data_IF_275673936310
#
_entry.id   IF_275673936310
#
_cell.length_a   1.000
_cell.length_b   1.000
_cell.length_c   1.000
_cell.angle_alpha   90.00
_cell.angle_beta   90.00
_cell.angle_gamma   90.00
#
_symmetry.space_group_name_H-M   'P 1'
#
loop_
_entity.id
_entity.type
_entity.pdbx_description
1 polymer ?
#
# COMPACT_ATOMS: atom_id res chain seq x y z
N UNK A 1 -40.37 22.78 0.82
CA UNK A 1 -39.31 22.24 1.20
C UNK A 1 -38.24 22.77 0.34
N UNK A 2 -37.77 24.43 0.30
CA UNK A 2 -37.10 25.00 -0.70
C UNK A 2 -35.51 24.61 -0.49
N UNK A 3 -34.65 24.18 -1.35
CA UNK A 3 -33.16 23.99 -1.34
C UNK A 3 -32.32 25.79 -1.57
N UNK A 4 -32.12 25.85 -0.34
CA UNK A 4 -31.41 26.95 -0.60
C UNK A 4 -30.00 26.96 -1.27
N UNK A 5 -30.02 27.21 -3.02
CA UNK A 5 -28.75 27.31 -3.69
C UNK A 5 -27.14 27.94 -2.93
N UNK A 6 -27.46 28.86 -1.89
CA UNK A 6 -26.41 29.64 -1.82
C UNK A 6 -25.55 29.10 -0.92
N UNK A 7 -26.32 27.52 -0.43
CA UNK A 7 -25.12 27.08 0.31
C UNK A 7 -24.65 26.18 -0.55
N UNK A 8 -24.76 25.17 -1.54
CA UNK A 8 -24.32 24.76 -2.92
C UNK A 8 -23.19 25.35 -3.11
N UNK A 9 -23.16 27.19 -3.72
CA UNK A 9 -22.31 28.15 -4.17
C UNK A 9 -21.21 28.51 -2.81
N UNK A 10 -21.40 28.31 -1.89
CA UNK A 10 -20.58 28.65 -1.07
C UNK A 10 -19.63 27.53 -0.71
N UNK A 11 -19.95 26.10 -1.03
CA UNK A 11 -19.58 24.95 -0.66
C UNK A 11 -18.40 24.93 -2.37
N UNK A 12 -19.13 25.48 -3.15
CA UNK A 12 -18.41 25.07 -4.55
C UNK A 12 -17.27 25.93 -4.36
N UNK A 13 -17.17 27.14 -3.99
CA UNK A 13 -16.01 27.74 -3.60
C UNK A 13 -15.31 27.60 -2.83
N UNK A 14 -15.81 26.93 -1.58
CA UNK A 14 -14.51 25.93 -1.00
C UNK A 14 -13.98 25.41 -1.32
N UNK A 15 -14.70 24.09 -2.24
CA UNK A 15 -13.95 22.90 -3.14
C UNK A 15 -12.46 23.17 -3.55
N UNK A 16 -12.77 24.72 -4.59
CA UNK A 16 -11.85 25.35 -5.55
C UNK A 16 -10.84 25.57 -4.79
N UNK A 17 -10.48 25.87 -3.25
CA UNK A 17 -9.53 26.23 -2.18
C UNK A 17 -8.76 24.90 -1.98
N UNK A 18 -9.77 23.11 -1.74
CA UNK A 18 -8.90 22.39 -1.35
C UNK A 18 -7.34 21.77 -2.11
N UNK A 19 -7.09 22.42 -3.35
CA UNK A 19 -6.03 22.01 -3.80
C UNK A 19 -5.12 22.94 -3.12
N UNK A 20 -4.88 24.17 -2.66
CA UNK A 20 -3.70 25.12 -1.87
C UNK A 20 -3.42 24.19 -0.73
N UNK A 21 -4.38 23.16 -0.06
CA UNK A 21 -3.92 22.43 1.18
C UNK A 21 -3.36 20.96 0.70
N UNK A 22 -3.48 20.57 -0.64
CA UNK A 22 -2.79 19.06 -0.84
C UNK A 22 -1.17 19.69 -0.88
N UNK A 23 -0.70 18.37 -0.38
CA UNK A 23 1.10 18.47 -0.31
C UNK A 23 1.39 18.75 -2.16
N UNK A 24 2.31 19.39 -2.67
CA UNK A 24 2.71 18.89 -4.49
C UNK A 24 3.54 16.94 -4.50
N UNK A 25 2.59 17.05 -5.47
CA UNK A 25 2.64 15.47 -5.62
C UNK A 25 3.51 15.02 -7.02
N UNK A 26 3.78 16.45 -7.72
CA UNK A 26 5.25 16.47 -8.18
C UNK A 26 6.52 15.97 -7.64
N UNK A 27 6.89 15.44 -6.67
CA UNK A 27 8.34 14.38 -6.55
C UNK A 27 9.23 13.84 -7.87
N UNK A 28 10.25 13.85 -8.37
CA UNK A 28 10.56 13.27 -9.37
C UNK A 28 10.94 11.19 -8.54
N UNK A 29 10.51 10.61 -9.66
CA UNK A 29 10.28 9.18 -9.43
C UNK A 29 11.19 8.99 -8.46
N UNK A 30 12.60 9.24 -8.40
CA UNK A 30 13.71 9.01 -7.34
C UNK A 30 13.64 9.19 -5.93
N UNK A 31 12.85 10.21 -6.00
CA UNK A 31 12.69 10.55 -4.38
C UNK A 31 11.33 9.87 -4.15
N UNK A 32 10.42 10.03 -4.47
CA UNK A 32 9.17 9.06 -4.53
C UNK A 32 9.64 7.45 -3.65
N UNK A 33 11.03 6.71 -4.20
CA UNK A 33 11.70 5.47 -4.31
C UNK A 33 11.88 5.77 -2.84
N UNK A 34 12.81 6.55 -3.02
CA UNK A 34 13.82 7.14 -1.53
C UNK A 34 12.67 7.34 -0.50
N UNK A 35 12.03 8.23 -0.63
CA UNK A 35 10.70 8.18 0.36
C UNK A 35 10.11 7.19 0.88
N UNK A 36 9.47 6.23 0.19
CA UNK A 36 8.92 4.93 -0.24
C UNK A 36 9.79 4.15 0.70
N UNK A 37 11.14 3.74 0.15
CA UNK A 37 12.72 3.16 1.29
C UNK A 37 12.49 3.53 2.98
N UNK A 38 12.37 5.01 2.46
CA UNK A 38 12.67 5.47 4.72
C UNK A 38 11.05 5.31 5.57
N UNK A 39 10.39 5.31 4.85
CA UNK A 39 8.97 5.20 5.42
C UNK A 39 8.81 3.81 5.37
N UNK A 40 9.33 2.56 5.11
CA UNK A 40 9.54 0.86 5.06
C UNK A 40 10.76 0.85 6.14
N UNK A 41 12.14 1.33 6.04
CA UNK A 41 12.83 1.29 7.44
C UNK A 41 12.24 2.02 8.64
N UNK A 42 11.43 2.74 8.75
CA UNK A 42 11.18 3.66 9.95
C UNK A 42 9.76 2.38 10.90
N UNK A 43 9.06 2.17 9.44
CA UNK A 43 7.70 1.20 10.18
C UNK A 43 7.90 -0.58 10.34
N UNK A 44 9.15 -0.67 9.87
CA UNK A 44 9.44 -2.34 9.85
C UNK A 44 9.93 -2.17 11.60
N UNK A 45 9.45 -3.31 12.54
CA UNK A 45 10.28 -3.26 13.31
C UNK A 45 10.10 -4.99 13.84
N UNK A 46 10.41 -5.14 14.67
CA UNK A 46 10.37 -7.02 15.40
C UNK A 46 8.97 -7.44 15.19
N UNK A 47 7.77 -7.03 15.79
CA UNK A 47 6.67 -7.32 15.22
C UNK A 47 6.19 -7.84 13.76
N UNK A 48 6.33 -6.73 13.40
CA UNK A 48 5.71 -6.96 11.73
C UNK A 48 6.94 -7.70 10.72
N UNK A 49 8.53 -7.90 11.24
CA UNK A 49 9.07 -8.55 10.86
C UNK A 49 8.67 -10.25 10.80
N UNK A 50 8.52 -10.14 11.98
CA UNK A 50 7.95 -11.47 12.50
C UNK A 50 6.71 -12.13 11.38
N UNK A 51 5.83 -11.33 11.24
CA UNK A 51 4.69 -11.38 10.65
C UNK A 51 4.82 -11.55 9.26
N UNK A 52 5.63 -10.65 8.44
CA UNK A 52 6.09 -11.15 7.31
C UNK A 52 7.08 -12.70 7.04
N UNK A 53 7.30 -13.12 7.90
CA UNK A 53 8.31 -14.32 7.99
C UNK A 53 6.97 -15.72 8.19
N UNK A 54 6.19 -15.74 9.00
CA UNK A 54 5.18 -16.59 9.68
C UNK A 54 4.47 -16.86 7.99
N UNK A 55 4.02 -16.12 7.59
CA UNK A 55 3.28 -16.79 6.38
C UNK A 55 3.59 -17.82 5.74
N UNK A 56 3.06 -18.66 5.75
CA UNK A 56 3.25 -20.16 5.03
C UNK A 56 2.66 -21.01 3.94
N UNK A 57 1.91 -19.53 3.04
CA UNK A 57 1.20 -19.62 1.91
C UNK A 57 -0.09 -20.42 2.03
N UNK A 58 -0.57 -20.55 3.44
CA UNK A 58 -1.88 -21.32 3.65
C UNK A 58 -2.84 -20.61 2.63
N UNK A 59 -3.17 -19.86 2.20
CA UNK A 59 -4.71 -19.16 1.65
C UNK A 59 -5.71 -18.34 2.76
N UNK A 60 -5.12 -18.44 3.64
CA UNK A 60 -6.87 -18.02 5.08
C UNK A 60 -6.91 -16.92 4.41
N UNK A 61 -5.89 -15.73 4.77
CA UNK A 61 -6.24 -14.63 4.50
C UNK A 61 -7.38 -14.10 3.21
N UNK A 62 -6.65 -15.30 2.05
CA UNK A 62 -7.46 -14.56 0.86
C UNK A 62 -9.29 -14.96 1.43
N UNK A 63 -9.31 -16.23 1.81
CA UNK A 63 -10.69 -16.68 2.50
C UNK A 63 -11.37 -15.34 2.98
N UNK A 64 -10.26 -14.61 4.08
CA UNK A 64 -11.05 -13.77 4.85
C UNK A 64 -11.62 -12.39 3.99
N UNK A 65 -11.13 -11.99 2.54
CA UNK A 65 -10.75 -10.54 2.26
C UNK A 65 -12.14 -10.76 0.98
N UNK A 66 -12.59 -9.45 1.29
CA UNK A 66 -13.94 -9.12 0.96
C UNK A 66 -14.18 -9.07 -0.85
N UNK A 67 -12.55 -8.58 -1.40
CA UNK A 67 -12.13 -7.83 -2.73
C UNK A 67 -11.93 -9.55 -3.39
N UNK A 68 -11.03 -10.29 -2.84
CA UNK A 68 -10.99 -11.71 -3.00
C UNK A 68 -12.28 -12.59 -3.38
N UNK A 69 -13.42 -12.80 -2.57
CA UNK A 69 -14.31 -12.87 -2.17
C UNK A 69 -15.15 -13.26 -3.10
N UNK A 70 -15.40 -11.60 -3.63
CA UNK A 70 -16.75 -11.34 -4.69
C UNK A 70 -16.13 -10.98 -6.16
N UNK A 71 -14.64 -11.27 -6.09
CA UNK A 71 -14.36 -11.21 -8.07
C UNK A 71 -13.69 -12.20 -8.46
N UNK A 72 -12.76 -13.19 -7.16
CA UNK A 72 -12.01 -14.59 -7.29
C UNK A 72 -11.19 -14.04 -8.45
N UNK A 73 -10.82 -12.91 -8.11
CA UNK A 73 -9.29 -12.96 -8.67
C UNK A 73 -8.05 -12.56 -7.54
N UNK A 74 -7.81 -14.06 -8.23
CA UNK A 74 -6.33 -14.11 -7.34
C UNK A 74 -5.34 -12.89 -6.98
N UNK A 75 -4.93 -12.08 -8.08
CA UNK A 75 -4.21 -10.51 -7.60
C UNK A 75 -4.72 -9.47 -6.90
N UNK A 76 -6.10 -9.44 -5.76
CA UNK A 76 -6.57 -8.82 -5.25
C UNK A 76 -6.40 -9.81 -3.57
N UNK A 77 -5.92 -10.88 -3.72
CA UNK A 77 -5.66 -11.66 -2.30
C UNK A 77 -4.63 -10.63 -1.36
N UNK A 78 -5.10 -10.74 0.06
CA UNK A 78 -4.00 -9.77 0.75
C UNK A 78 -2.55 -10.19 0.79
N UNK A 79 -2.07 -11.11 0.18
CA UNK A 79 -0.58 -11.67 0.00
C UNK A 79 -0.17 -11.03 -0.58
N UNK A 80 -0.66 -10.46 -2.03
CA UNK A 80 -0.06 -9.69 -2.82
C UNK A 80 0.05 -8.12 -2.64
N UNK A 81 -0.93 -7.78 -1.71
CA UNK A 81 -0.98 -6.07 -1.49
C UNK A 81 0.56 -5.88 -0.09
N UNK A 82 1.02 -7.25 0.16
CA UNK A 82 2.18 -7.24 0.86
C UNK A 82 3.53 -7.35 0.26
N UNK A 83 3.83 -7.98 -0.72
CA UNK A 83 4.61 -8.51 -1.87
C UNK A 83 5.77 -7.46 -1.98
N UNK A 84 5.44 -6.37 -1.89
CA UNK A 84 6.43 -5.04 -1.57
C UNK A 84 6.85 -4.70 -0.97
N UNK A 85 6.26 -4.90 0.83
CA UNK A 85 6.93 -4.72 1.89
C UNK A 85 8.13 -6.03 2.37
N UNK A 86 7.41 -7.17 1.90
CA UNK A 86 7.99 -8.22 1.88
C UNK A 86 9.50 -8.23 1.35
N UNK A 87 9.24 -7.92 -0.27
CA UNK A 87 10.27 -7.86 -1.38
C UNK A 87 11.75 -6.82 -0.80
N UNK A 88 11.36 -6.07 -0.04
CA UNK A 88 11.68 -4.66 0.73
C UNK A 88 12.48 -5.43 2.43
N UNK A 89 11.55 -6.14 2.55
CA UNK A 89 11.97 -6.55 3.82
C UNK A 89 13.45 -7.64 4.45
N UNK A 90 12.77 -8.42 3.15
CA UNK A 90 14.10 -9.49 2.84
C UNK A 90 15.56 -8.95 2.30
N UNK A 91 14.81 -7.89 1.63
CA UNK A 91 16.12 -7.50 1.00
C UNK A 91 17.21 -6.41 1.84
N UNK A 92 16.38 -5.67 2.76
CA UNK A 92 17.29 -4.53 3.03
C UNK A 92 17.19 -5.03 4.73
N UNK A 93 16.28 -6.18 5.59
CA UNK A 93 16.45 -6.14 7.02
C UNK A 93 16.30 -7.48 7.60
N UNK A 94 16.40 -8.34 6.55
CA UNK A 94 16.20 -9.65 6.96
C UNK A 94 17.77 -10.76 6.90
N UNK A 95 17.67 -11.24 8.17
CA UNK A 95 19.03 -11.75 8.61
C UNK A 95 19.80 -12.58 7.10
N UNK A 96 19.24 -12.75 5.89
CA UNK A 96 19.97 -13.51 4.99
C UNK A 96 19.98 -12.84 4.22
N UNK A 97 20.00 -11.22 4.50
CA UNK A 97 19.92 -10.48 3.32
C UNK A 97 20.69 -10.04 1.98
N UNK A 98 21.85 -10.45 2.23
CA UNK A 98 23.12 -11.12 1.53
C UNK A 98 23.09 -11.68 0.35
N UNK A 99 22.10 -12.61 0.81
CA UNK A 99 21.69 -13.46 -0.41
C UNK A 99 20.28 -13.10 -0.75
N UNK A 100 19.63 -12.43 -0.45
CA UNK A 100 18.36 -11.32 -0.87
C UNK A 100 18.57 -10.62 -1.74
N UNK A 101 19.16 -10.29 -1.32
CA UNK A 101 19.99 -8.90 -2.77
C UNK A 101 20.40 -9.34 -4.09
N UNK A 102 20.90 -10.92 -4.40
CA UNK A 102 21.00 -10.89 -5.31
C UNK A 102 20.06 -11.81 -6.30
N UNK A 103 19.13 -12.10 -5.22
CA UNK A 103 17.68 -12.51 -5.72
C UNK A 103 16.80 -11.79 -6.31
N UNK A 104 16.67 -10.87 -5.18
CA UNK A 104 15.04 -9.74 -5.32
C UNK A 104 16.06 -8.71 -5.90
N UNK A 105 15.24 -8.18 -6.91
CA UNK A 105 15.19 -7.16 -7.40
C UNK A 105 14.88 -5.44 -6.05
N UNK A 106 15.43 -4.89 -6.70
CA UNK A 106 15.39 -3.27 -5.66
C UNK A 106 14.56 -2.58 -6.27
N UNK A 107 13.49 -2.08 -5.34
CA UNK A 107 12.62 -1.55 -5.67
C UNK A 107 12.39 -0.30 -6.82
N UNK A 108 11.79 -0.40 -7.60
CA UNK A 108 11.60 0.74 -8.55
C UNK A 108 10.03 1.28 -8.67
N UNK A 109 10.13 2.70 -9.70
CA UNK A 109 9.17 3.50 -9.51
C UNK A 109 7.37 2.20 -10.21
N UNK A 110 7.81 1.65 -11.06
CA UNK A 110 7.44 0.72 -11.83
C UNK A 110 6.51 0.05 -10.60
N UNK A 111 7.08 -0.79 -9.42
CA UNK A 111 6.44 -1.46 -8.53
C UNK A 111 5.48 -0.67 -7.56
N UNK A 112 5.88 0.76 -7.61
CA UNK A 112 5.15 1.25 -6.80
C UNK A 112 3.38 1.89 -7.61
N UNK A 113 3.37 2.17 -8.47
CA UNK A 113 2.49 2.26 -9.92
C UNK A 113 1.59 0.93 -10.08
N UNK A 114 2.56 -0.81 -9.69
CA UNK A 114 1.45 -1.83 -9.76
C UNK A 114 1.35 -1.69 -7.89
N UNK A 115 1.93 -1.04 -7.33
CA UNK A 115 1.16 -1.36 -5.86
C UNK A 115 -0.08 -0.52 -5.56
N UNK A 116 -0.19 0.52 -6.09
CA UNK A 116 -0.80 1.24 -5.73
C UNK A 116 -2.60 0.63 -6.32
N UNK A 117 -2.72 0.27 -6.82
CA UNK A 117 -3.98 -0.26 -7.30
C UNK A 117 -4.97 -1.50 -6.28
N UNK A 118 -3.40 -2.42 -5.98
CA UNK A 118 -3.50 -3.10 -4.78
C UNK A 118 -3.96 -2.79 -3.13
N UNK A 119 -3.74 -1.90 -2.95
CA UNK A 119 -3.41 -1.01 -1.48
C UNK A 119 -4.16 0.20 -1.43
N UNK A 120 -4.57 1.21 -2.33
CA UNK A 120 -5.37 2.08 -2.40
C UNK A 120 -6.58 1.77 -3.28
N UNK A 121 -6.93 1.23 -3.79
CA UNK A 121 -8.13 1.50 -5.02
C UNK A 121 -8.86 -0.18 -4.20
N UNK A 122 -8.20 -1.73 -4.32
CA UNK A 122 -8.75 -2.61 -3.94
C UNK A 122 -8.15 -3.29 -2.67
N UNK A 123 -8.08 -2.04 -1.37
CA UNK A 123 -8.00 -2.59 0.06
C UNK A 123 -8.86 -1.35 0.76
N UNK A 124 -9.30 -2.38 1.90
CA UNK A 124 -10.22 -1.18 2.92
C UNK A 124 -9.93 -0.87 4.08
N UNK A 125 -8.56 -1.89 4.60
CA UNK A 125 -7.96 -1.43 5.28
C UNK A 125 -8.59 -2.32 6.76
N UNK A 126 -10.02 -3.21 6.54
CA UNK A 126 -10.60 -3.97 7.80
C UNK A 126 -9.92 -4.93 8.40
N UNK A 127 -8.62 -4.81 8.37
CA UNK A 127 -7.98 -5.89 9.14
C UNK A 127 -8.71 -7.49 9.35
N UNK A 128 -9.80 -7.81 8.27
CA UNK A 128 -9.86 -9.37 8.57
C UNK A 128 -8.62 -10.16 8.19
N UNK A 129 -7.81 -9.77 6.97
CA UNK A 129 -6.71 -10.67 6.62
C UNK A 129 -5.59 -10.81 7.40
N UNK A 130 -5.57 -10.27 8.82
CA UNK A 130 -4.29 -10.13 9.68
C UNK A 130 -4.50 -11.68 10.80
N UNK A 131 -4.81 -12.63 10.19
CA UNK A 131 -5.04 -13.76 10.88
C UNK A 131 -3.51 -14.68 11.70
#
# INVERSE_FOLDING_TARGET
MAIDMNVFRGFAEQIKMLPQMARPTDCPDNERVNHLKAVFSTKIDASNATQLESCVHCGLCAEACQFYIQTEDPELTPIHKLDLLKRYYRREKAPLRWLHRLIEPDITEADLEATQHLVYESCTECGRCGL
#
